data_IF_647604949528
#
_entry.id   IF_647604949528
#
_cell.length_a   1.000
_cell.length_b   1.000
_cell.length_c   1.000
_cell.angle_alpha   90.00
_cell.angle_beta   90.00
_cell.angle_gamma   90.00
#
_symmetry.space_group_name_H-M   'P 1'
#
loop_
_entity.id
_entity.type
_entity.pdbx_description
1 polymer ?
#
# COMPACT_ATOMS: atom_id res chain seq x y z
N UNK A 1 -15.27 0.78 18.52
CA UNK A 1 -14.45 -0.45 17.93
C UNK A 1 -12.74 0.27 17.82
N UNK A 2 -12.32 0.19 18.37
CA UNK A 2 -10.43 0.22 17.90
C UNK A 2 -10.37 0.00 16.82
N UNK A 3 -9.79 1.62 16.67
CA UNK A 3 -9.69 2.25 15.15
C UNK A 3 -8.36 1.10 14.38
N UNK A 4 -8.67 0.87 13.40
CA UNK A 4 -7.46 0.03 12.97
C UNK A 4 -6.69 0.78 11.89
N UNK A 5 -5.77 1.52 11.99
CA UNK A 5 -5.15 2.38 10.84
C UNK A 5 -4.08 1.86 9.87
N UNK A 6 -4.13 2.39 8.77
CA UNK A 6 -3.37 2.01 7.66
C UNK A 6 -1.83 3.05 7.55
N UNK A 7 -0.80 2.62 7.82
CA UNK A 7 0.08 3.43 7.90
C UNK A 7 0.67 4.20 6.71
N UNK A 8 0.35 3.66 5.23
CA UNK A 8 0.71 4.30 4.35
C UNK A 8 0.80 5.59 3.85
N UNK A 9 -0.09 5.78 4.37
CA UNK A 9 -0.29 7.38 4.28
C UNK A 9 -0.44 8.49 5.34
N UNK A 10 -0.13 9.89 6.30
CA UNK A 10 -0.11 9.80 7.30
C UNK A 10 0.50 11.41 6.69
N UNK A 11 -0.80 12.56 7.28
CA UNK A 11 -0.84 13.97 7.64
C UNK A 11 -0.10 14.27 8.83
N UNK A 12 0.82 14.72 9.02
CA UNK A 12 1.08 14.94 10.49
C UNK A 12 2.00 16.19 10.57
N UNK A 13 1.16 17.01 11.95
CA UNK A 13 1.80 18.28 12.17
C UNK A 13 3.13 17.92 12.98
N UNK A 14 4.37 18.46 12.33
CA UNK A 14 5.33 18.57 13.63
C UNK A 14 5.88 18.54 14.87
N UNK A 15 5.66 18.15 15.59
CA UNK A 15 5.60 18.29 16.81
C UNK A 15 6.77 17.18 17.92
N UNK A 16 7.90 17.82 18.30
CA UNK A 16 9.05 16.62 18.50
C UNK A 16 7.87 15.96 20.44
N UNK A 17 7.48 16.57 20.76
CA UNK A 17 7.08 15.75 21.76
C UNK A 17 6.31 14.74 21.80
N UNK A 18 5.30 14.77 20.14
CA UNK A 18 4.61 13.52 19.65
C UNK A 18 5.53 12.10 19.38
N UNK A 19 6.62 12.49 19.09
CA UNK A 19 7.87 11.68 19.12
C UNK A 19 8.78 10.85 20.13
N UNK A 20 8.65 12.27 21.10
CA UNK A 20 9.10 11.56 22.55
C UNK A 20 8.42 10.32 23.31
N UNK A 21 7.36 11.10 23.27
CA UNK A 21 5.88 9.74 23.96
C UNK A 21 6.05 8.88 22.78
N UNK A 22 5.70 8.64 21.31
CA UNK A 22 6.14 7.35 20.75
C UNK A 22 7.55 6.59 21.27
N UNK A 23 8.47 7.23 21.04
CA UNK A 23 9.37 6.36 21.79
C UNK A 23 9.53 5.65 23.24
N UNK A 24 8.60 6.62 23.49
CA UNK A 24 8.24 6.20 25.33
C UNK A 24 7.57 4.81 25.28
N UNK A 25 6.59 4.91 24.52
CA UNK A 25 5.82 3.52 23.94
C UNK A 25 6.34 2.73 23.95
N UNK A 26 7.75 2.90 22.95
CA UNK A 26 8.42 1.58 22.47
C UNK A 26 9.14 1.01 23.07
N UNK A 27 9.53 2.31 24.28
CA UNK A 27 10.92 1.86 25.33
C UNK A 27 9.81 1.16 26.32
N UNK A 28 8.74 1.37 26.79
CA UNK A 28 7.90 0.63 27.14
C UNK A 28 7.65 -0.86 27.05
N UNK A 29 7.73 -0.94 26.04
CA UNK A 29 7.92 -2.64 25.54
C UNK A 29 6.49 -3.60 25.44
N UNK A 30 5.59 -2.82 26.16
CA UNK A 30 3.81 -3.73 26.15
C UNK A 30 3.39 -4.00 25.13
N UNK A 31 3.92 -4.68 24.65
CA UNK A 31 2.97 -5.60 23.20
C UNK A 31 2.64 -6.99 23.45
N UNK A 32 1.97 -7.21 23.36
CA UNK A 32 1.51 -8.76 23.75
C UNK A 32 1.41 -9.32 22.42
N UNK A 33 2.04 -10.42 22.31
CA UNK A 33 2.01 -10.97 20.78
C UNK A 33 0.39 -12.17 20.46
N UNK A 34 0.22 -12.50 18.85
CA UNK A 34 -0.63 -12.78 18.89
C UNK A 34 -2.33 -12.59 18.32
N UNK A 35 -3.32 -13.21 18.49
CA UNK A 35 -4.65 -12.61 16.91
C UNK A 35 -5.78 -12.69 18.24
N UNK A 36 -5.85 -12.35 19.84
CA UNK A 36 -6.42 -12.59 20.45
C UNK A 36 -7.25 -11.09 20.51
N UNK A 37 -8.35 -10.48 21.39
CA UNK A 37 -8.74 -9.82 20.99
C UNK A 37 -8.16 -8.48 22.30
N UNK A 38 -7.52 -9.17 23.22
CA UNK A 38 -6.88 -8.28 24.22
C UNK A 38 -5.09 -7.95 23.83
N UNK A 39 -4.87 -8.91 22.82
CA UNK A 39 -3.32 -8.56 22.14
C UNK A 39 -2.80 -7.30 21.46
N UNK A 40 -1.75 -7.10 21.15
CA UNK A 40 -1.14 -5.78 21.16
C UNK A 40 -0.87 -5.15 21.92
N UNK A 41 -0.33 -4.01 21.52
CA UNK A 41 -0.21 -2.57 22.06
C UNK A 41 -0.76 -2.31 23.53
N UNK A 42 0.09 -2.07 24.79
CA UNK A 42 -0.96 -1.89 25.45
C UNK A 42 -1.47 -3.14 26.43
N UNK A 43 -1.52 -4.01 25.96
CA UNK A 43 -2.72 -5.26 26.13
C UNK A 43 -4.10 -4.93 25.85
N UNK A 44 -4.37 -3.60 24.75
CA UNK A 44 -5.70 -3.06 24.60
C UNK A 44 -5.74 -3.63 23.38
N UNK A 45 -5.65 -4.99 22.91
CA UNK A 45 -6.08 -5.14 21.57
C UNK A 45 -5.82 -4.56 20.17
N UNK A 46 -4.22 -3.76 19.99
CA UNK A 46 -3.87 -3.42 19.06
C UNK A 46 -3.19 -4.14 18.10
N UNK A 47 -3.70 -5.20 18.20
CA UNK A 47 -2.83 -6.88 17.91
C UNK A 47 -3.76 -7.41 16.99
N UNK A 48 -3.23 -8.49 16.44
CA UNK A 48 -3.77 -9.74 15.45
C UNK A 48 -4.22 -9.02 13.92
N UNK A 49 -3.39 -8.48 13.00
CA UNK A 49 -3.21 -7.71 12.15
C UNK A 49 -1.99 -7.61 11.30
N UNK A 50 -1.57 -8.15 10.01
CA UNK A 50 -0.63 -7.87 9.60
C UNK A 50 -0.21 -6.27 9.82
N UNK A 51 1.07 -6.00 10.34
CA UNK A 51 1.84 -4.95 10.62
C UNK A 51 1.21 -4.11 11.80
N UNK A 52 0.32 -5.09 12.87
CA UNK A 52 0.14 -4.64 13.99
C UNK A 52 1.33 -3.91 15.02
N UNK A 53 2.21 -4.55 14.69
CA UNK A 53 3.52 -4.52 15.70
C UNK A 53 4.13 -3.62 15.30
N UNK A 54 3.90 -3.19 13.88
CA UNK A 54 4.94 -2.36 13.24
C UNK A 54 4.07 -0.73 13.33
N UNK A 55 4.55 0.02 12.75
CA UNK A 55 3.38 1.59 12.39
C UNK A 55 2.15 1.09 12.62
N UNK A 56 1.45 0.77 12.06
CA UNK A 56 0.01 0.71 11.94
C UNK A 56 -0.91 0.56 12.74
N UNK A 57 -0.16 -0.77 14.19
CA UNK A 57 -0.99 -1.03 15.14
C UNK A 57 -0.31 0.04 16.29
N UNK A 58 0.83 0.57 15.97
CA UNK A 58 1.42 1.63 16.90
C UNK A 58 0.51 3.06 17.23
N UNK A 59 0.43 3.73 15.98
CA UNK A 59 -0.27 4.52 15.61
C UNK A 59 -1.73 4.66 15.76
N UNK A 60 -2.48 3.45 16.23
CA UNK A 60 -3.44 2.79 16.15
C UNK A 60 -3.88 3.41 17.72
N UNK A 61 -2.54 2.57 18.54
CA UNK A 61 -2.77 2.30 19.80
C UNK A 61 -2.52 4.08 20.66
N UNK A 62 -2.02 5.00 19.96
CA UNK A 62 -1.28 5.73 20.54
C UNK A 62 -2.26 6.90 20.44
N UNK A 63 -3.18 7.12 18.95
CA UNK A 63 -3.96 8.28 19.09
C UNK A 63 -5.56 7.64 19.38
N UNK A 64 -5.51 6.66 19.67
CA UNK A 64 -7.11 6.28 20.62
C UNK A 64 -6.53 6.03 21.86
N UNK A 65 -5.58 5.71 22.45
CA UNK A 65 -5.26 5.75 24.03
C UNK A 65 -4.61 6.83 24.53
N UNK A 66 -3.11 7.28 24.09
CA UNK A 66 -2.00 8.34 24.50
C UNK A 66 -2.66 9.34 24.49
N UNK A 67 -3.28 9.99 23.30
CA UNK A 67 -3.60 11.43 22.42
C UNK A 67 -5.22 11.09 21.68
N UNK A 68 -5.61 10.54 22.97
CA UNK A 68 -7.14 10.47 21.67
C UNK A 68 -7.36 11.66 21.57
N UNK A 69 -8.90 11.86 20.53
CA UNK A 69 -9.56 13.30 19.57
C UNK A 69 -8.37 14.11 18.95
N UNK A 70 -7.20 13.77 18.85
CA UNK A 70 -6.15 14.51 17.87
C UNK A 70 -6.20 14.01 16.67
N UNK A 71 -6.92 13.21 15.98
CA UNK A 71 -6.66 12.47 14.91
C UNK A 71 -7.95 11.94 13.53
N UNK A 72 -8.07 12.09 12.87
CA UNK A 72 -9.15 11.71 11.94
C UNK A 72 -8.71 11.12 10.83
N UNK A 73 -9.50 9.71 10.46
CA UNK A 73 -9.17 9.38 9.01
C UNK A 73 -9.70 9.95 8.05
N UNK A 74 -8.48 10.02 7.20
CA UNK A 74 -9.09 10.54 6.03
C UNK A 74 -9.55 9.69 5.01
N UNK A 75 -10.09 9.60 3.39
CA UNK A 75 -10.71 9.05 2.97
C UNK A 75 -10.38 7.43 2.11
N UNK A 76 -9.90 6.48 2.76
CA UNK A 76 -8.72 5.58 2.49
C UNK A 76 -8.46 5.05 0.69
N UNK A 77 -9.61 5.07 0.14
CA UNK A 77 -9.59 4.97 -1.10
C UNK A 77 -9.25 6.28 -1.95
N UNK A 78 -9.14 7.30 -1.23
CA UNK A 78 -8.74 8.52 -2.39
C UNK A 78 -6.94 9.15 -1.86
N UNK A 79 -6.97 8.60 -0.95
CA UNK A 79 -5.62 9.34 0.14
C UNK A 79 -4.49 8.06 0.17
N UNK A 80 -5.23 6.75 0.57
CA UNK A 80 -3.98 5.57 0.95
C UNK A 80 -4.70 4.25 -0.03
N UNK A 81 -4.62 4.63 -1.24
CA UNK A 81 -5.52 3.77 -2.06
C UNK A 81 -5.17 2.78 -2.24
N UNK A 82 -5.11 1.25 -1.72
CA UNK A 82 -4.78 0.22 -1.54
C UNK A 82 -5.49 -0.95 -2.84
N UNK A 83 -6.25 -0.59 -3.61
CA UNK A 83 -7.66 -1.44 -4.42
C UNK A 83 -7.61 -2.98 -3.65
N UNK A 84 -7.41 -2.65 -2.59
CA UNK A 84 -8.62 -3.55 -1.51
C UNK A 84 -10.11 -3.20 -1.18
N UNK A 85 -10.37 -4.23 -1.11
CA UNK A 85 -12.12 -4.49 -0.72
C UNK A 85 -12.04 -4.16 0.83
N UNK A 86 -12.28 -3.16 0.99
CA UNK A 86 -12.88 -2.13 2.59
C UNK A 86 -14.18 -2.50 3.24
N UNK A 87 -14.70 -3.16 2.33
CA UNK A 87 -16.71 -3.91 2.80
C UNK A 87 -16.48 -5.18 3.72
N UNK A 88 -15.62 -5.78 3.50
CA UNK A 88 -14.72 -7.00 4.41
C UNK A 88 -16.10 -8.33 3.39
N UNK A 89 -16.07 -8.09 2.55
CA UNK A 89 -16.94 -9.26 1.26
C UNK A 89 -16.20 -10.77 1.16
N UNK A 90 -14.81 -10.89 1.36
CA UNK A 90 -14.00 -12.07 1.59
C UNK A 90 -13.05 -12.04 2.85
N UNK A 91 -12.38 -13.23 2.99
CA UNK A 91 -11.38 -13.35 3.81
C UNK A 91 -9.89 -13.43 3.02
N UNK A 92 -9.25 -13.38 3.71
CA UNK A 92 -8.85 -13.17 5.47
C UNK A 92 -9.23 -11.87 6.00
N UNK A 93 -10.00 -10.80 5.33
CA UNK A 93 -10.13 -9.53 5.70
C UNK A 93 -11.40 -10.05 6.53
N UNK A 94 -12.18 -10.97 6.39
CA UNK A 94 -13.31 -11.20 6.98
C UNK A 94 -13.13 -12.40 8.06
N UNK A 95 -13.37 -12.27 9.12
CA UNK A 95 -13.71 -13.41 9.97
C UNK A 95 -14.84 -14.00 10.30
N UNK A 96 -14.56 -15.68 10.05
CA UNK A 96 -16.04 -16.11 9.47
C UNK A 96 -17.36 -15.70 10.92
N UNK A 97 -16.83 -15.24 11.60
CA UNK A 97 -18.00 -15.02 13.01
C UNK A 97 -18.31 -14.07 13.38
N UNK A 98 -18.13 -13.08 12.15
CA UNK A 98 -18.60 -11.54 12.08
C UNK A 98 -19.77 -11.23 11.35
N UNK A 99 -20.17 -12.18 10.39
CA UNK A 99 -21.60 -12.22 9.31
C UNK A 99 -22.05 -10.84 9.58
N UNK A 100 -22.46 -10.12 10.65
CA UNK A 100 -23.19 -8.86 10.90
C UNK A 100 -22.15 -7.68 9.60
N UNK A 101 -21.27 -7.57 10.21
CA UNK A 101 -20.44 -6.81 9.29
C UNK A 101 -19.75 -6.92 7.88
N UNK A 102 -20.59 -8.17 7.35
CA UNK A 102 -20.12 -8.13 5.89
C UNK A 102 -20.62 -7.40 4.71
N UNK A 103 -20.16 -6.71 3.97
CA UNK A 103 -20.92 -5.76 3.55
C UNK A 103 -20.81 -4.11 3.95
N UNK A 104 -20.76 -4.35 5.16
CA UNK A 104 -20.19 -2.76 5.78
C UNK A 104 -19.17 -2.15 5.91
N UNK A 105 -18.82 -0.95 6.04
CA UNK A 105 -17.68 0.29 5.99
C UNK A 105 -16.89 -0.65 6.83
N UNK A 106 -15.61 -0.05 6.73
CA UNK A 106 -14.90 -0.61 8.09
C UNK A 106 -14.58 0.16 9.27
N UNK A 107 -15.06 1.96 8.82
CA UNK A 107 -14.96 2.38 9.93
C UNK A 107 -16.11 2.31 10.67
N UNK A 108 -16.39 1.91 10.75
CA UNK A 108 -18.35 1.70 10.96
C UNK A 108 -19.02 2.82 10.94
N UNK A 109 -18.96 3.61 9.41
CA UNK A 109 -19.64 4.70 10.10
C UNK A 109 -21.09 4.59 10.36
N UNK A 110 -21.74 5.64 10.51
CA UNK A 110 -22.82 5.38 11.35
C UNK A 110 -24.48 5.24 10.12
N UNK A 111 -23.98 5.44 8.90
CA UNK A 111 -24.71 5.84 8.10
C UNK A 111 -24.29 4.54 6.80
N UNK A 112 -23.31 3.71 6.95
CA UNK A 112 -22.64 3.08 6.21
C UNK A 112 -21.83 3.33 5.05
N UNK A 113 -21.96 4.48 4.97
CA UNK A 113 -21.38 5.22 3.62
C UNK A 113 -19.78 4.87 3.65
N UNK A 114 -19.41 4.08 2.39
CA UNK A 114 -18.38 4.29 1.87
C UNK A 114 -17.80 3.99 0.45
N UNK A 115 -16.89 4.70 0.04
CA UNK A 115 -16.44 4.00 -1.19
C UNK A 115 -16.13 2.91 -1.89
N UNK A 116 -16.25 2.33 -2.70
CA UNK A 116 -16.01 1.01 -2.79
C UNK A 116 -14.10 1.24 -3.55
N UNK A 117 -13.36 0.83 -3.28
CA UNK A 117 -11.32 1.03 -2.84
C UNK A 117 -11.45 0.19 -4.74
N UNK A 118 -12.18 -0.62 -4.70
CA UNK A 118 -11.61 -2.19 -5.87
C UNK A 118 -12.40 -1.18 -6.92
N UNK A 119 -12.87 -0.49 -7.22
CA UNK A 119 -13.27 0.32 -8.55
C UNK A 119 -13.26 1.60 -7.77
N UNK A 120 -12.97 2.11 -7.64
CA UNK A 120 -12.25 3.47 -7.59
C UNK A 120 -11.72 4.37 -8.80
N UNK A 121 -12.18 5.19 -9.73
CA UNK A 121 -11.50 5.93 -10.82
C UNK A 121 -10.81 6.46 -10.05
N UNK A 122 -9.45 5.49 -11.80
CA UNK A 122 -8.20 6.61 -10.97
C UNK A 122 -7.63 7.69 -10.42
N UNK A 123 -8.48 8.20 -11.88
CA UNK A 123 -8.15 10.12 -11.77
C UNK A 123 -8.68 10.64 -10.09
N UNK A 124 -9.31 10.20 -9.44
CA UNK A 124 -9.95 10.50 -8.09
C UNK A 124 -8.50 9.98 -7.24
N UNK A 125 -8.15 9.51 -7.67
CA UNK A 125 -7.24 8.80 -6.29
C UNK A 125 -5.74 10.29 -6.43
N UNK A 126 -5.50 10.16 -5.38
CA UNK A 126 -4.47 11.29 -5.27
C UNK A 126 -3.14 10.19 -4.05
N UNK A 127 -3.03 9.27 -3.96
CA UNK A 127 -1.75 8.63 -3.53
C UNK A 127 -2.57 6.92 -3.64
N UNK A 128 -1.31 5.95 -3.98
CA UNK A 128 -1.83 4.51 -4.61
C UNK A 128 -0.73 3.85 -3.22
N UNK A 129 -0.90 2.91 -2.44
CA UNK A 129 -0.45 2.17 -1.54
C UNK A 129 0.15 0.77 -1.95
N UNK A 130 0.68 0.27 -2.55
CA UNK A 130 0.69 -0.77 -3.39
C UNK A 130 1.03 -1.70 -2.18
N UNK A 131 0.11 -2.43 -1.57
CA UNK A 131 -0.16 -3.66 -0.60
C UNK A 131 -0.94 -4.74 -1.34
N UNK A 132 -2.32 -4.60 -1.59
CA UNK A 132 -3.10 -5.54 -2.22
C UNK A 132 -2.68 -5.89 -3.87
N UNK A 133 -2.63 -4.60 -4.32
CA UNK A 133 -2.52 -4.74 -5.76
C UNK A 133 -0.53 -5.16 -5.93
N UNK A 134 -0.34 -5.27 -5.19
CA UNK A 134 1.47 -5.73 -5.22
C UNK A 134 2.20 -4.61 -5.48
N UNK A 135 3.77 -4.40 -5.12
CA UNK A 135 4.22 -3.80 -5.79
C UNK A 135 4.55 -4.05 -7.51
N UNK A 136 5.20 -2.65 -7.78
CA UNK A 136 5.17 -2.63 -9.15
C UNK A 136 5.97 -3.19 -9.64
N UNK A 137 7.14 -3.16 -9.10
CA UNK A 137 8.64 -3.91 -9.24
C UNK A 137 8.35 -5.16 -9.62
N UNK A 138 7.22 -5.66 -9.02
CA UNK A 138 7.19 -7.58 -9.00
C UNK A 138 6.79 -8.47 -10.31
N UNK A 139 6.65 -6.89 -11.22
CA UNK A 139 6.30 -7.23 -12.47
C UNK A 139 4.73 -8.55 -12.46
N UNK A 140 3.75 -8.54 -11.61
CA UNK A 140 2.90 -9.11 -11.36
C UNK A 140 1.56 -8.62 -12.13
N UNK A 141 1.50 -10.04 -13.08
CA UNK A 141 0.48 -10.00 -14.14
C UNK A 141 -0.45 -10.76 -14.32
N UNK A 142 -0.88 -11.30 -13.42
CA UNK A 142 -1.94 -12.29 -12.83
C UNK A 142 -2.45 -12.25 -11.56
N UNK A 143 -3.65 -12.50 -11.56
CA UNK A 143 -4.88 -12.77 -10.63
C UNK A 143 -5.14 -14.01 -10.26
N UNK A 144 -5.07 -14.44 -9.03
CA UNK A 144 -5.73 -16.00 -8.58
C UNK A 144 -6.63 -15.34 -6.85
N UNK A 145 -7.68 -16.30 -6.75
CA UNK A 145 -8.21 -16.35 -5.57
C UNK A 145 -7.47 -16.99 -4.58
N UNK A 146 -7.41 -16.06 -3.28
CA UNK A 146 -6.71 -16.15 -2.45
C UNK A 146 -5.13 -15.60 -2.93
N UNK A 147 -4.81 -15.45 -4.02
CA UNK A 147 -3.53 -14.53 -4.29
C UNK A 147 -2.18 -15.31 -4.32
N UNK A 148 -2.40 -16.92 -4.60
CA UNK A 148 -1.41 -17.80 -5.24
C UNK A 148 -1.55 -18.99 -6.13
N UNK A 149 -0.61 -18.71 -6.66
CA UNK A 149 -0.38 -19.49 -7.90
C UNK A 149 0.60 -20.29 -7.66
N UNK A 150 0.36 -21.79 -8.26
CA UNK A 150 1.28 -23.05 -7.95
C UNK A 150 2.49 -21.98 -8.03
N UNK A 151 3.54 -22.44 -7.44
CA UNK A 151 5.30 -21.14 -7.53
C UNK A 151 5.56 -21.30 -8.91
N UNK A 152 6.46 -20.30 -9.04
CA UNK A 152 7.26 -19.44 -8.01
C UNK A 152 6.10 -18.06 -8.15
N UNK A 153 5.27 -17.84 -8.82
CA UNK A 153 4.85 -16.25 -8.33
C UNK A 153 3.58 -16.15 -7.37
N UNK A 154 4.03 -14.89 -6.85
CA UNK A 154 2.37 -14.45 -5.98
C UNK A 154 1.93 -13.73 -6.85
N UNK A 155 0.71 -13.76 -7.09
CA UNK A 155 -0.86 -13.32 -7.94
C UNK A 155 -1.30 -11.89 -7.28
N UNK A 156 -2.11 -11.20 -7.97
CA UNK A 156 -2.96 -10.46 -7.12
C UNK A 156 -4.26 -11.37 -6.76
N UNK A 157 -4.68 -10.86 -5.18
CA UNK A 157 -5.56 -11.85 -4.67
C UNK A 157 -6.72 -11.54 -5.02
N UNK A 158 -7.37 -11.96 -6.16
CA UNK A 158 -9.04 -11.44 -6.26
C UNK A 158 -10.08 -11.82 -5.53
N UNK A 159 -9.71 -12.18 -4.06
CA UNK A 159 -10.61 -12.55 -3.21
C UNK A 159 -10.86 -11.05 -2.22
N UNK A 160 -9.24 -10.68 -2.18
CA UNK A 160 -9.12 -9.23 -1.77
C UNK A 160 -9.24 -7.78 -2.89
N UNK A 161 -9.43 -7.94 -3.80
CA UNK A 161 -9.31 -6.92 -4.87
C UNK A 161 -9.68 -6.95 -5.71
N UNK A 162 -9.68 -6.43 -6.61
CA UNK A 162 -10.26 -6.08 -8.39
C UNK A 162 -8.87 -5.80 -9.20
N UNK A 163 -8.64 -7.09 -10.33
CA UNK A 163 -7.38 -7.42 -10.87
C UNK A 163 -7.17 -6.81 -11.86
N UNK A 164 -8.30 -5.87 -12.65
CA UNK A 164 -8.23 -4.81 -13.41
C UNK A 164 -7.60 -3.55 -13.03
N UNK A 165 -8.48 -3.35 -12.07
CA UNK A 165 -8.37 -2.00 -11.01
C UNK A 165 -6.98 -2.02 -10.70
N UNK A 166 -6.19 -3.06 -9.97
CA UNK A 166 -4.95 -2.92 -9.96
C UNK A 166 -3.99 -3.10 -10.93
N UNK A 167 -3.95 -3.13 -12.21
CA UNK A 167 -3.60 -2.94 -13.05
C UNK A 167 -3.40 -2.03 -13.87
N UNK A 168 -4.76 -1.33 -13.99
CA UNK A 168 -4.77 0.01 -14.18
C UNK A 168 -3.37 1.32 -13.05
N UNK A 169 -3.72 0.73 -11.94
CA UNK A 169 -2.83 1.36 -10.96
C UNK A 169 -1.13 0.82 -11.02
N UNK A 170 -0.89 -0.17 -11.77
CA UNK A 170 -0.01 -0.52 -12.03
C UNK A 170 0.46 0.31 -13.09
N UNK A 171 0.00 0.39 -14.31
CA UNK A 171 0.23 0.89 -15.57
C UNK A 171 0.38 2.35 -15.05
N UNK A 172 -0.37 3.19 -14.23
CA UNK A 172 -0.03 4.43 -13.74
C UNK A 172 1.26 4.53 -13.41
N UNK A 173 1.92 4.09 -11.97
CA UNK A 173 3.45 3.69 -11.98
C UNK A 173 3.96 3.43 -12.81
N UNK A 174 3.74 2.93 -13.80
CA UNK A 174 4.89 2.25 -14.97
C UNK A 174 4.94 3.67 -16.14
N UNK A 175 3.88 4.82 -16.09
CA UNK A 175 3.42 5.70 -17.10
C UNK A 175 4.35 7.02 -16.59
N UNK A 176 4.21 7.05 -14.72
CA UNK A 176 4.94 7.78 -14.31
C UNK A 176 6.39 7.80 -14.31
N UNK A 177 7.08 6.50 -14.20
CA UNK A 177 8.46 5.76 -14.64
C UNK A 177 8.64 6.39 -15.68
N UNK A 178 8.68 6.34 -16.72
CA UNK A 178 8.24 6.65 -18.31
C UNK A 178 9.01 8.21 -18.20
N UNK A 179 7.90 8.43 -18.07
CA UNK A 179 8.09 10.08 -17.81
C UNK A 179 9.36 10.13 -17.51
N UNK A 180 9.69 9.84 -16.35
CA UNK A 180 10.80 10.84 -15.55
C UNK A 180 11.96 10.51 -16.15
N UNK A 181 11.94 9.03 -16.73
CA UNK A 181 13.27 8.70 -17.68
C UNK A 181 13.22 8.74 -18.79
N UNK A 182 12.23 9.51 -19.54
CA UNK A 182 12.37 10.21 -20.76
C UNK A 182 12.66 11.77 -20.51
N UNK A 183 12.80 12.60 -19.24
CA UNK A 183 12.65 13.65 -18.87
C UNK A 183 14.15 13.29 -18.62
N UNK A 184 14.69 12.74 -17.79
CA UNK A 184 15.98 12.87 -17.42
C UNK A 184 17.28 12.09 -18.79
N UNK A 185 16.53 11.18 -19.61
CA UNK A 185 17.29 10.97 -20.67
C UNK A 185 17.40 12.00 -21.90
N UNK A 186 16.45 13.01 -21.97
CA UNK A 186 16.55 14.55 -22.69
C UNK A 186 17.23 15.80 -21.98
N UNK A 187 17.84 15.35 -21.08
CA UNK A 187 18.73 16.11 -19.90
C UNK A 187 19.81 16.02 -20.22
N UNK A 188 20.63 14.51 -20.59
CA UNK A 188 21.64 14.33 -19.86
C UNK A 188 21.95 13.28 -21.20
N UNK A 189 20.64 12.84 -22.27
CA UNK A 189 21.35 12.08 -23.08
C UNK A 189 21.54 10.48 -23.02
N UNK A 190 21.94 10.21 -21.78
CA UNK A 190 22.60 8.91 -20.88
C UNK A 190 21.56 7.41 -21.52
N UNK A 191 22.39 7.08 -22.48
CA UNK A 191 21.51 5.73 -23.21
C UNK A 191 21.58 4.80 -21.93
N UNK A 192 22.44 4.86 -20.79
CA UNK A 192 21.95 3.85 -20.42
C UNK A 192 20.37 3.81 -19.24
N UNK A 193 19.64 4.72 -19.85
CA UNK A 193 18.31 4.87 -19.28
C UNK A 193 17.44 4.00 -20.14
N UNK A 194 17.89 3.66 -21.63
CA UNK A 194 17.28 3.11 -22.10
C UNK A 194 17.24 1.72 -22.40
N UNK A 195 17.94 0.73 -21.14
CA UNK A 195 18.04 -0.23 -20.65
C UNK A 195 17.45 -0.87 -19.90
N UNK A 196 16.48 0.09 -18.72
CA UNK A 196 15.85 0.15 -17.91
C UNK A 196 14.54 -0.56 -18.16
N UNK A 197 13.98 0.01 -19.30
CA UNK A 197 12.95 -0.38 -20.19
C UNK A 197 13.13 -1.39 -21.67
N UNK A 198 14.08 -2.09 -22.06
CA UNK A 198 14.21 -2.85 -22.93
C UNK A 198 13.10 -4.37 -22.89
N UNK A 199 12.24 -4.70 -21.93
CA UNK A 199 11.30 -5.75 -21.68
C UNK A 199 10.17 -5.62 -22.30
N UNK A 200 9.56 -6.74 -22.82
CA UNK A 200 8.76 -7.44 -23.60
C UNK A 200 7.40 -7.91 -22.63
N UNK A 201 7.73 -8.12 -21.81
CA UNK A 201 6.29 -8.33 -20.90
C UNK A 201 5.46 -7.51 -21.00
N UNK A 202 4.25 -7.73 -21.18
CA UNK A 202 2.94 -6.90 -21.24
C UNK A 202 3.03 -5.74 -20.82
N UNK A 203 3.89 -4.96 -22.36
CA UNK A 203 4.12 -3.81 -22.66
C UNK A 203 3.28 -2.88 -22.44
N UNK A 204 1.91 -2.93 -22.81
CA UNK A 204 1.06 -1.78 -22.76
C UNK A 204 0.92 -1.80 -21.26
N UNK A 205 1.10 -2.77 -20.17
CA UNK A 205 0.68 -2.14 -18.83
C UNK A 205 2.52 -2.04 -17.99
N UNK A 206 3.61 -2.69 -18.55
CA UNK A 206 4.52 -2.03 -17.86
C UNK A 206 5.72 -1.34 -18.16
N UNK A 207 5.22 -0.55 -19.58
CA UNK A 207 6.04 0.09 -20.84
C UNK A 207 7.39 -0.50 -20.68
N UNK A 208 7.87 -1.41 -20.68
CA UNK A 208 8.79 -2.06 -20.71
C UNK A 208 9.94 -2.25 -19.59
N UNK A 209 9.34 -2.27 -18.64
CA UNK A 209 10.10 -2.10 -17.13
C UNK A 209 10.15 -3.89 -17.14
N UNK A 210 9.53 -4.49 -17.29
CA UNK A 210 9.13 -5.69 -17.49
C UNK A 210 9.75 -7.12 -18.18
N UNK A 211 10.80 -8.22 -18.34
CA UNK A 211 11.14 -8.78 -19.10
C UNK A 211 10.20 -10.19 -18.86
N UNK A 212 8.88 -10.85 -17.85
CA UNK A 212 8.46 -11.67 -17.45
C UNK A 212 7.52 -11.07 -16.04
N UNK A 213 7.01 -12.49 -15.76
CA UNK A 213 6.28 -12.26 -14.62
C UNK A 213 7.43 -12.35 -13.00
N UNK A 214 7.14 -11.85 -12.23
CA UNK A 214 7.79 -11.81 -11.32
C UNK A 214 9.00 -10.65 -11.00
N UNK A 215 9.44 -10.42 -9.76
CA UNK A 215 10.27 -9.03 -9.26
C UNK A 215 11.49 -9.38 -9.62
N UNK A 216 12.13 -10.61 -9.78
CA UNK A 216 13.91 -11.43 -10.34
C UNK A 216 13.34 -10.40 -12.00
N UNK A 217 12.53 -9.94 -12.95
CA UNK A 217 11.99 -9.76 -14.28
C UNK A 217 11.83 -8.50 -14.57
N UNK A 218 12.37 -7.72 -13.09
CA UNK A 218 11.69 -6.07 -12.89
C UNK A 218 13.16 -5.38 -13.44
N UNK A 219 13.17 -4.66 -14.36
CA UNK A 219 14.29 -3.52 -14.80
C UNK A 219 14.46 -2.89 -14.24
N UNK A 220 15.50 -2.64 -13.00
CA UNK A 220 15.61 -1.21 -12.20
C UNK A 220 16.16 0.09 -13.03
N UNK A 221 15.77 1.44 -13.14
CA UNK A 221 16.63 2.73 -13.83
C UNK A 221 17.73 2.42 -13.78
N UNK A 222 18.43 2.26 -14.85
CA UNK A 222 19.54 2.32 -15.37
C UNK A 222 20.56 3.72 -15.50
N UNK A 223 21.37 4.20 -14.93
CA UNK A 223 21.73 5.61 -15.00
C UNK A 223 23.07 5.76 -14.82
N UNK A 224 23.95 6.53 -15.28
CA UNK A 224 25.29 6.82 -14.90
C UNK A 224 25.24 7.36 -13.49
N UNK A 225 26.09 7.79 -12.93
CA UNK A 225 26.69 8.58 -11.45
C UNK A 225 26.42 9.74 -11.65
N UNK A 226 26.94 10.67 -13.38
CA UNK A 226 26.50 11.87 -13.54
C UNK A 226 25.26 12.25 -13.66
N UNK A 227 24.29 11.43 -14.50
CA UNK A 227 22.97 10.98 -14.59
C UNK A 227 22.32 11.19 -13.56
N UNK A 228 22.37 10.28 -12.15
CA UNK A 228 21.91 10.66 -11.11
C UNK A 228 22.39 12.01 -10.00
N UNK A 229 23.34 12.28 -9.84
CA UNK A 229 23.83 13.70 -9.71
C UNK A 229 22.60 14.81 -10.31
N UNK A 230 21.76 14.40 -11.28
CA UNK A 230 21.53 15.52 -12.16
C UNK A 230 20.22 15.42 -11.83
N UNK A 231 19.35 14.59 -10.98
CA UNK A 231 17.88 13.99 -10.93
C UNK A 231 17.16 15.35 -10.30
N UNK A 232 18.03 15.45 -8.99
CA UNK A 232 17.21 16.96 -8.76
C UNK A 232 16.82 18.06 -9.36
N UNK A 233 17.50 17.99 -10.53
CA UNK A 233 17.04 19.42 -11.41
C UNK A 233 15.83 19.04 -12.27
N UNK A 234 14.78 17.75 -12.05
CA UNK A 234 14.09 17.48 -12.57
C UNK A 234 12.74 18.09 -11.84
N UNK A 235 12.66 18.46 -10.39
CA UNK A 235 11.68 19.10 -9.69
C UNK A 235 12.27 20.08 -8.74
#
# INVERSE_FOLDING_TARGET
RKAMFQAGFLVARRDPSVVDELKNVILEGNYTGGFQLANGWGGAGYGGYVGSMAMQGLMAYYYDMIRPNTAVELNQCRFNHMGMDIRYRHAPNFHKRKKDKVGKCRNDNPHDICEDCTVTDVNLIYNVHYTECRKPWNCIGAGSPGGRLKKPADSIDTDAGNFEHCMELIQKWHETRLDFEDKLFAMTEDKMILKGRDGDYKKDIFKGHCTGEGGENYQPIQASDNTWRQVMEIY
#
